data_IF_466609853794
#
_entry.id   IF_466609853794
#
_cell.length_a   1.000
_cell.length_b   1.000
_cell.length_c   1.000
_cell.angle_alpha   90.00
_cell.angle_beta   90.00
_cell.angle_gamma   90.00
#
_symmetry.space_group_name_H-M   'P 1'
#
loop_
_entity.id
_entity.type
_entity.pdbx_description
1 polymer ?
#
# COMPACT_ATOMS: atom_id res chain seq x y z
N UNK A 1 4.36 3.26 -4.91
CA UNK A 1 3.69 4.33 -4.19
C UNK A 1 4.42 5.33 -3.62
N UNK A 2 4.03 6.26 -3.13
CA UNK A 2 4.63 7.37 -2.60
C UNK A 2 4.19 7.36 -0.99
N UNK A 3 4.79 7.00 -0.48
CA UNK A 3 4.62 7.59 1.63
C UNK A 3 4.70 8.57 1.32
N UNK A 4 2.71 9.44 2.03
CA UNK A 4 2.83 11.22 2.74
C UNK A 4 2.43 11.16 3.66
N UNK A 5 2.88 10.13 5.08
CA UNK A 5 2.38 10.06 6.12
C UNK A 5 2.93 9.13 7.07
N UNK A 6 3.42 9.97 8.41
CA UNK A 6 3.92 8.58 9.47
C UNK A 6 3.54 9.21 10.65
N UNK A 7 2.82 8.74 11.70
CA UNK A 7 2.32 8.34 12.80
C UNK A 7 2.49 7.36 13.49
N UNK A 8 2.79 7.85 15.16
CA UNK A 8 2.70 7.08 16.00
C UNK A 8 1.87 7.34 17.17
N UNK A 9 0.83 6.62 17.37
CA UNK A 9 0.55 6.87 18.78
C UNK A 9 0.35 5.62 19.90
N UNK A 10 0.49 6.58 21.10
CA UNK A 10 1.07 5.84 22.32
C UNK A 10 -0.30 6.39 23.32
N UNK A 11 -0.36 4.75 23.68
CA UNK A 11 -1.82 4.66 24.62
C UNK A 11 -2.68 5.02 24.40
N UNK A 12 -3.15 6.10 23.18
CA UNK A 12 -4.34 6.56 22.36
C UNK A 12 -4.04 7.77 23.20
N UNK A 13 -3.00 8.21 24.01
CA UNK A 13 -2.46 9.87 24.23
C UNK A 13 -1.64 10.75 23.43
N UNK A 14 -0.91 10.17 23.78
CA UNK A 14 0.52 11.21 22.74
C UNK A 14 0.93 10.59 20.99
N UNK A 15 0.18 11.59 20.07
CA UNK A 15 0.62 11.52 19.00
C UNK A 15 2.06 12.33 18.84
N UNK A 16 2.75 11.03 17.94
CA UNK A 16 4.05 11.83 17.70
C UNK A 16 3.68 11.69 16.12
N UNK A 17 4.21 12.61 15.34
CA UNK A 17 3.77 13.18 13.64
C UNK A 17 5.73 12.93 12.73
N UNK A 18 5.44 12.12 11.97
CA UNK A 18 6.81 12.11 11.28
C UNK A 18 7.23 13.34 10.59
N UNK A 19 8.59 13.89 10.50
CA UNK A 19 8.66 14.89 10.16
C UNK A 19 9.86 13.88 8.33
N UNK A 20 9.67 14.53 7.36
CA UNK A 20 10.60 14.15 6.35
C UNK A 20 12.03 15.07 6.00
N UNK A 21 12.89 14.25 6.55
CA UNK A 21 14.45 14.48 6.69
C UNK A 21 15.33 13.53 5.61
N UNK A 22 16.41 13.92 5.39
CA UNK A 22 17.68 13.24 5.20
C UNK A 22 17.46 11.97 5.60
N UNK A 23 17.69 10.79 4.89
CA UNK A 23 17.53 9.43 5.73
C UNK A 23 18.98 9.44 6.50
N UNK A 24 19.60 10.23 6.20
CA UNK A 24 21.38 10.09 7.68
C UNK A 24 20.53 10.17 8.90
N UNK A 25 20.69 11.82 8.49
CA UNK A 25 20.00 12.79 9.30
C UNK A 25 18.52 12.09 10.72
N UNK A 26 17.86 11.38 10.20
CA UNK A 26 16.29 10.64 10.36
C UNK A 26 17.00 9.73 11.67
N UNK A 27 18.26 8.67 10.74
CA UNK A 27 18.62 7.69 11.65
C UNK A 27 19.72 7.84 12.64
N UNK A 28 20.17 9.25 12.69
CA UNK A 28 21.19 9.90 13.94
C UNK A 28 20.28 9.95 14.91
N UNK A 29 19.26 10.63 14.54
CA UNK A 29 18.04 11.31 15.54
C UNK A 29 17.67 10.47 16.40
N UNK A 30 17.27 9.26 15.27
CA UNK A 30 16.64 8.10 15.93
C UNK A 30 17.48 7.07 16.98
N UNK A 31 18.75 7.49 16.52
CA UNK A 31 19.96 6.17 17.55
C UNK A 31 20.07 7.53 18.79
N UNK A 32 20.36 8.26 18.79
CA UNK A 32 20.46 9.67 19.68
C UNK A 32 19.00 9.34 20.75
N UNK A 33 18.39 9.67 20.25
CA UNK A 33 16.63 9.30 21.26
C UNK A 33 16.76 7.84 21.55
N UNK A 34 17.17 6.43 21.50
CA UNK A 34 17.09 6.05 21.92
C UNK A 34 18.34 5.51 22.48
N UNK A 35 19.37 6.27 22.66
CA UNK A 35 20.70 6.30 23.77
C UNK A 35 20.41 6.91 24.54
N UNK A 36 19.51 7.62 24.41
CA UNK A 36 18.86 8.88 25.82
C UNK A 36 17.58 8.17 26.34
N UNK A 37 17.17 6.85 26.09
CA UNK A 37 16.17 6.16 26.69
C UNK A 37 14.81 6.65 26.44
N UNK A 38 14.64 7.85 25.28
CA UNK A 38 13.01 8.34 24.92
C UNK A 38 12.74 7.02 23.59
N UNK A 39 11.56 7.27 23.51
CA UNK A 39 10.99 6.34 22.64
C UNK A 39 10.83 7.11 21.37
N UNK A 40 11.62 6.26 20.41
CA UNK A 40 11.58 6.80 19.24
C UNK A 40 11.17 5.90 17.98
N UNK A 41 10.63 6.62 16.85
CA UNK A 41 9.86 6.15 15.70
C UNK A 41 10.52 6.64 14.29
N UNK A 42 11.15 5.50 13.83
CA UNK A 42 11.42 5.98 12.22
C UNK A 42 10.63 4.86 11.47
N UNK A 43 10.44 6.13 10.10
CA UNK A 43 10.10 5.49 8.39
C UNK A 43 11.07 5.27 7.89
N UNK A 44 11.46 4.51 7.53
CA UNK A 44 12.43 5.07 5.98
C UNK A 44 12.74 3.75 4.75
N UNK A 45 12.72 4.25 3.50
CA UNK A 45 12.82 3.20 2.51
C UNK A 45 13.76 3.00 2.35
N UNK A 46 14.36 1.72 2.75
CA UNK A 46 14.99 0.61 2.65
C UNK A 46 15.05 0.39 1.21
N UNK A 47 14.29 -0.24 0.03
CA UNK A 47 14.00 -0.67 -1.32
C UNK A 47 13.22 0.12 -2.27
N UNK A 48 13.17 0.12 -3.14
CA UNK A 48 11.97 0.77 -4.04
C UNK A 48 11.00 0.32 -3.61
N UNK A 49 9.67 0.95 -3.08
CA UNK A 49 8.37 0.40 -2.63
C UNK A 49 8.54 -0.42 -1.40
N UNK A 50 10.21 -0.78 -0.79
CA UNK A 50 10.02 -1.13 0.80
C UNK A 50 10.31 -0.49 1.82
N UNK A 51 9.92 0.01 2.66
CA UNK A 51 9.88 0.63 3.86
C UNK A 51 10.31 -0.09 5.00
N UNK A 52 11.25 0.20 5.96
CA UNK A 52 11.03 -0.36 7.16
C UNK A 52 10.73 0.69 8.33
N UNK A 53 9.46 0.20 9.19
CA UNK A 53 9.30 1.06 10.96
C UNK A 53 10.02 0.31 11.76
N UNK A 54 11.09 1.38 12.11
CA UNK A 54 11.96 1.20 13.84
C UNK A 54 11.40 1.61 14.52
N UNK A 55 10.93 0.55 15.54
CA UNK A 55 10.10 1.22 16.59
C UNK A 55 10.90 0.98 17.69
N UNK A 56 12.17 2.23 18.89
CA UNK A 56 12.39 1.82 20.04
C UNK A 56 11.94 2.04 21.42
N UNK A 57 12.51 2.04 22.45
CA UNK A 57 11.88 2.02 23.84
C UNK A 57 10.66 2.42 24.25
N UNK A 58 10.25 0.81 23.51
CA UNK A 58 8.92 0.68 24.16
C UNK A 58 8.82 0.19 25.91
N UNK A 59 7.79 0.41 26.79
CA UNK A 59 8.12 0.06 27.68
C UNK A 59 6.92 -1.06 27.76
N UNK A 60 6.97 -2.04 29.23
CA UNK A 60 6.14 -3.23 29.43
C UNK A 60 4.28 -2.79 29.36
N UNK A 61 3.95 -2.93 28.61
CA UNK A 61 2.60 -3.22 28.35
C UNK A 61 2.09 -1.62 27.49
N UNK A 62 2.81 -0.87 27.04
CA UNK A 62 2.89 0.35 26.25
C UNK A 62 1.81 -0.47 24.75
N UNK A 63 1.33 0.37 24.46
CA UNK A 63 0.40 0.28 23.04
C UNK A 63 0.83 1.37 21.87
N UNK A 64 1.60 0.54 21.24
CA UNK A 64 1.62 1.97 19.80
C UNK A 64 1.23 1.53 18.77
N UNK A 65 0.08 2.35 18.14
CA UNK A 65 -0.85 2.55 17.10
C UNK A 65 0.06 3.38 16.20
N UNK A 66 0.85 2.45 14.91
CA UNK A 66 1.44 3.01 13.67
C UNK A 66 0.29 3.37 12.45
N UNK A 67 0.64 4.60 12.26
CA UNK A 67 -0.34 4.84 10.82
C UNK A 67 0.66 5.16 9.81
N UNK A 68 0.45 4.72 8.74
CA UNK A 68 1.22 5.30 7.76
C UNK A 68 0.12 5.23 6.61
N UNK A 69 0.57 6.48 5.66
CA UNK A 69 -0.61 7.30 4.95
C UNK A 69 0.45 6.86 3.72
N UNK A 70 -0.09 6.26 2.29
CA UNK A 70 0.26 6.21 1.09
C UNK A 70 -0.70 6.36 0.09
N UNK A 71 -0.38 6.99 -1.14
CA UNK A 71 -1.03 7.10 -2.23
C UNK A 71 -0.79 6.42 -3.51
N UNK A 72 -1.33 5.85 -3.77
CA UNK A 72 -0.62 4.44 -5.29
C UNK A 72 -1.66 5.23 -6.33
N UNK A 73 -1.05 4.65 -7.91
CA UNK A 73 -1.92 4.65 -8.84
C UNK A 73 -2.65 3.09 -8.86
N UNK A 74 -4.11 3.16 -9.00
CA UNK A 74 -4.61 2.08 -9.56
C UNK A 74 -4.10 1.54 -10.74
N UNK A 75 -3.88 0.37 -11.40
CA UNK A 75 -3.62 -0.69 -12.78
C UNK A 75 -4.78 -0.48 -13.33
N UNK A 76 -4.71 -0.17 -14.83
CA UNK A 76 -5.93 -0.25 -14.93
C UNK A 76 -5.49 -1.20 -16.06
N UNK A 77 -6.63 -2.31 -16.72
CA UNK A 77 -6.66 -3.58 -17.85
C UNK A 77 -7.73 -3.25 -18.63
N UNK A 78 -6.86 -2.53 -19.56
CA UNK A 78 -7.94 -2.13 -20.57
C UNK A 78 -8.61 -3.25 -21.83
N UNK A 79 -7.95 -4.16 -21.48
CA UNK A 79 -8.82 -5.37 -22.29
C UNK A 79 -10.06 -5.78 -21.66
N UNK A 80 -9.88 -5.95 -20.36
CA UNK A 80 -11.11 -6.22 -19.23
C UNK A 80 -12.10 -4.93 -18.85
N UNK A 81 -11.93 -3.91 -19.14
CA UNK A 81 -11.83 -2.41 -18.63
C UNK A 81 -12.53 -2.39 -17.35
N UNK A 82 -11.09 -3.12 -16.28
CA UNK A 82 -11.14 -3.17 -14.78
C UNK A 82 -10.43 -2.49 -14.16
N UNK A 83 -10.44 -2.05 -13.37
CA UNK A 83 -9.29 -1.25 -12.28
C UNK A 83 -8.69 -1.95 -11.58
N UNK A 84 -7.45 -2.17 -10.76
CA UNK A 84 -6.64 -3.13 -9.74
C UNK A 84 -5.79 -2.42 -8.71
N UNK A 85 -6.70 -2.78 -7.81
CA UNK A 85 -5.69 -2.23 -6.41
C UNK A 85 -5.29 -3.50 -5.83
N UNK A 86 -4.17 -3.41 -5.17
CA UNK A 86 -3.41 -4.59 -4.78
C UNK A 86 -2.50 -3.88 -3.48
N UNK A 87 -3.49 -4.95 -2.26
CA UNK A 87 -2.46 -4.55 -1.06
C UNK A 87 -1.68 -5.02 -0.56
N UNK A 88 0.17 -5.12 -0.79
CA UNK A 88 1.02 -6.21 -0.79
C UNK A 88 0.83 -6.76 1.04
N UNK A 89 0.88 -8.32 1.37
CA UNK A 89 0.60 -8.29 2.78
C UNK A 89 2.14 -9.23 2.81
N UNK A 90 2.69 -9.65 2.00
CA UNK A 90 3.72 -10.29 2.02
C UNK A 90 5.47 -9.52 1.25
N UNK A 91 6.20 -9.50 1.65
CA UNK A 91 7.72 -9.38 1.37
C UNK A 91 8.18 -10.52 0.25
N UNK A 92 8.15 -10.90 -0.32
CA UNK A 92 8.70 -12.12 -1.32
C UNK A 92 10.31 -12.25 -0.75
N UNK A 93 10.35 -13.28 -0.65
CA UNK A 93 12.17 -14.03 -0.50
C UNK A 93 13.44 -13.06 -1.54
N UNK A 94 13.06 -12.73 -2.36
CA UNK A 94 13.39 -12.26 -3.65
C UNK A 94 14.39 -11.13 -3.02
N UNK A 95 14.53 -10.84 -1.72
CA UNK A 95 15.75 -9.69 -1.38
C UNK A 95 16.59 -9.57 -0.34
N UNK A 96 16.54 -11.38 -0.05
CA UNK A 96 18.28 -11.61 0.46
C UNK A 96 18.40 -11.43 1.86
N UNK A 97 18.82 -12.01 2.58
CA UNK A 97 19.36 -12.29 4.20
C UNK A 97 20.59 -11.81 4.72
N UNK A 98 20.71 -10.90 5.70
CA UNK A 98 21.68 -10.99 6.94
C UNK A 98 20.90 -10.30 7.80
N UNK A 99 21.61 -10.37 9.09
CA UNK A 99 21.41 -10.17 10.78
C UNK A 99 21.38 -8.89 11.21
N UNK A 100 21.51 -8.62 12.29
CA UNK A 100 21.42 -7.20 12.55
C UNK A 100 23.03 -6.25 12.54
N UNK A 101 22.64 -4.91 12.06
CA UNK A 101 23.74 -3.79 12.15
C UNK A 101 23.26 -2.87 12.38
N UNK A 102 23.83 -1.88 13.24
CA UNK A 102 23.37 -0.37 13.85
C UNK A 102 22.86 0.17 12.43
N UNK A 103 22.18 1.47 12.55
CA UNK A 103 21.70 2.50 11.49
C UNK A 103 22.73 2.94 10.57
N UNK A 104 21.97 2.75 9.19
CA UNK A 104 22.47 3.11 8.61
C UNK A 104 24.37 3.19 7.47
N UNK A 105 24.11 1.89 7.61
CA UNK A 105 25.88 1.44 6.86
C UNK A 105 25.21 0.48 5.48
N UNK A 106 23.94 1.15 4.92
CA UNK A 106 23.68 0.13 3.35
C UNK A 106 23.62 -0.52 3.64
N UNK A 107 22.27 -1.79 4.05
CA UNK A 107 21.80 -3.10 3.61
C UNK A 107 20.77 -3.20 3.62
N UNK A 108 20.30 -4.36 2.70
CA UNK A 108 19.17 -4.54 1.83
C UNK A 108 18.34 -5.42 3.09
N UNK A 109 16.94 -4.49 3.36
CA UNK A 109 15.92 -5.67 3.79
C UNK A 109 15.45 -6.91 3.87
N UNK A 110 16.18 -7.56 5.34
CA UNK A 110 15.80 -8.63 5.14
C UNK A 110 14.52 -9.25 5.48
N UNK A 111 13.62 -9.80 5.03
CA UNK A 111 12.74 -10.49 5.87
C UNK A 111 12.98 -11.16 6.62
N UNK A 112 12.54 -11.42 8.26
CA UNK A 112 12.93 -12.79 8.73
C UNK A 112 12.13 -14.00 8.14
N UNK A 113 12.41 -15.41 8.16
CA UNK A 113 11.80 -16.30 7.84
C UNK A 113 10.50 -16.05 8.72
N UNK A 114 9.07 -15.89 7.82
CA UNK A 114 8.17 -15.62 8.09
C UNK A 114 7.23 -17.24 9.10
N UNK A 115 8.00 -17.43 10.17
CA UNK A 115 7.51 -18.51 10.84
C UNK A 115 6.15 -17.73 11.67
N UNK A 116 5.24 -18.42 10.87
CA UNK A 116 3.81 -18.26 11.46
C UNK A 116 3.83 -19.68 12.57
N UNK A 117 3.58 -18.52 13.39
CA UNK A 117 2.78 -19.32 14.70
C UNK A 117 1.61 -20.19 14.63
N UNK A 118 0.85 -21.22 15.03
CA UNK A 118 0.18 -22.26 15.39
C UNK A 118 -0.80 -21.55 15.60
N UNK A 119 -0.69 -20.85 16.44
CA UNK A 119 -1.81 -19.75 17.08
C UNK A 119 -1.13 -18.23 17.30
N UNK A 120 -1.75 -17.66 16.61
CA UNK A 120 -2.21 -15.93 16.26
C UNK A 120 -2.87 -14.87 16.73
N UNK A 121 -2.09 -13.88 18.07
CA UNK A 121 -3.02 -12.98 18.74
C UNK A 121 -3.05 -11.80 17.64
N UNK A 122 -3.10 -11.91 16.17
CA UNK A 122 -3.06 -11.16 14.79
C UNK A 122 -4.42 -11.66 14.51
N UNK A 123 -4.62 -10.29 13.39
CA UNK A 123 -5.96 -10.59 12.73
C UNK A 123 -5.36 -8.83 11.27
N UNK A 124 -5.54 -9.17 10.12
CA UNK A 124 -5.82 -8.48 9.27
C UNK A 124 -7.31 -8.09 8.68
N UNK A 125 -7.25 -6.88 9.50
CA UNK A 125 -8.54 -6.22 8.74
C UNK A 125 -8.94 -5.26 7.83
N UNK A 126 -9.33 -4.69 7.34
CA UNK A 126 -9.24 -4.22 5.73
C UNK A 126 -10.59 -3.74 5.66
N UNK A 127 -10.94 -2.15 5.49
CA UNK A 127 -11.89 -1.89 5.11
C UNK A 127 -11.67 -0.43 4.13
N UNK A 128 -12.25 -0.77 2.68
CA UNK A 128 -12.10 -0.29 1.73
C UNK A 128 -13.07 0.55 1.32
N UNK A 129 -13.22 1.67 0.82
CA UNK A 129 -14.55 2.81 0.69
C UNK A 129 -14.23 3.27 -1.11
N UNK A 130 -14.42 1.92 -2.04
CA UNK A 130 -14.27 2.44 -3.63
C UNK A 130 -15.33 3.93 -4.14
N UNK A 131 -14.45 4.19 -4.49
CA UNK A 131 -15.56 5.52 -5.49
C UNK A 131 -14.71 5.73 -6.33
N UNK A 132 -15.82 5.60 -7.79
CA UNK A 132 -15.81 5.89 -9.01
C UNK A 132 -16.22 6.82 -9.52
N UNK A 133 -15.63 6.98 -10.95
CA UNK A 133 -16.45 8.24 -11.51
C UNK A 133 -17.68 8.28 -12.18
N UNK A 134 -18.14 6.80 -12.10
CA UNK A 134 -19.32 6.32 -13.02
C UNK A 134 -19.89 5.15 -12.13
N UNK A 135 -20.75 4.40 -12.39
CA UNK A 135 -21.69 3.33 -11.69
C UNK A 135 -20.94 2.12 -11.86
N UNK A 136 -20.53 1.86 -10.59
CA UNK A 136 -19.69 0.25 -9.96
C UNK A 136 -20.41 -0.55 -10.81
N UNK A 137 -20.21 -1.70 -11.80
CA UNK A 137 -20.35 -2.76 -12.17
C UNK A 137 -20.70 -4.27 -11.56
N UNK A 138 -19.11 -4.22 -11.11
CA UNK A 138 -18.31 -5.48 -10.35
C UNK A 138 -17.23 -4.81 -9.67
N UNK A 139 -17.55 -5.48 -8.27
CA UNK A 139 -16.38 -5.87 -7.14
C UNK A 139 -16.01 -7.06 -6.98
N UNK A 140 -15.22 -7.76 -7.31
CA UNK A 140 -14.21 -8.71 -7.01
C UNK A 140 -12.75 -8.57 -6.19
N UNK A 141 -13.05 -10.05 -5.50
CA UNK A 141 -11.30 -9.96 -5.37
C UNK A 141 -10.92 -11.60 -5.43
N UNK A 142 -9.76 -11.73 -6.39
CA UNK A 142 -9.25 -12.87 -6.69
C UNK A 142 -8.33 -13.46 -5.93
N UNK A 143 -7.71 -13.26 -4.40
CA UNK A 143 -7.30 -13.33 -3.78
C UNK A 143 -7.92 -13.88 -2.26
N UNK A 144 -8.71 -13.18 -1.92
CA UNK A 144 -9.52 -12.86 -0.73
C UNK A 144 -11.02 -13.23 -0.64
N UNK A 145 -11.66 -13.55 0.35
CA UNK A 145 -13.39 -13.34 0.53
C UNK A 145 -13.94 -12.16 1.30
N UNK A 146 -14.61 -11.94 0.30
CA UNK A 146 -14.53 -10.21 0.41
C UNK A 146 -16.02 -9.93 0.74
N UNK A 147 -16.90 -9.01 1.30
CA UNK A 147 -18.30 -8.51 1.78
C UNK A 147 -18.23 -7.06 1.15
N UNK A 148 -19.60 -6.97 -0.13
CA UNK A 148 -19.57 -5.77 -0.61
C UNK A 148 -20.84 -4.92 -0.22
N UNK A 149 -20.69 -3.77 0.22
CA UNK A 149 -21.96 -3.09 0.31
C UNK A 149 -22.12 -1.77 -0.68
N UNK A 150 -22.97 -1.95 -1.65
CA UNK A 150 -23.18 -1.15 -2.92
C UNK A 150 -23.75 -0.14 -2.54
N UNK A 151 -23.94 0.85 -3.19
CA UNK A 151 -24.53 2.11 -3.42
C UNK A 151 -24.50 2.84 -2.29
N UNK A 152 -23.54 2.99 -1.73
CA UNK A 152 -23.46 3.66 -0.30
C UNK A 152 -24.27 5.13 -0.04
N UNK A 153 -25.38 5.43 0.75
CA UNK A 153 -25.69 6.66 0.77
C UNK A 153 -26.96 6.83 -0.48
N UNK A 154 -26.90 5.79 -1.31
CA UNK A 154 -27.74 6.00 -2.33
C UNK A 154 -27.29 6.11 -4.07
N UNK A 155 -25.58 6.41 -3.49
CA UNK A 155 -24.92 6.73 -4.89
C UNK A 155 -24.25 5.62 -5.55
N UNK A 156 -24.11 5.07 -6.46
CA UNK A 156 -24.07 3.80 -7.41
C UNK A 156 -22.42 3.76 -7.86
N UNK A 157 -21.77 4.76 -7.62
CA UNK A 157 -20.85 5.06 -7.39
C UNK A 157 -19.70 5.21 -6.55
N UNK A 158 -20.33 4.31 -5.32
CA UNK A 158 -19.38 4.40 -3.87
C UNK A 158 -20.02 2.94 -3.43
N UNK A 159 -19.16 2.53 -3.15
CA UNK A 159 -19.43 0.66 -2.52
C UNK A 159 -18.02 0.75 -1.20
N UNK A 160 -18.64 0.31 0.00
CA UNK A 160 -17.64 -0.08 1.05
C UNK A 160 -17.07 -1.77 0.40
N UNK A 161 -16.25 -2.64 1.05
CA UNK A 161 -15.42 -3.53 0.78
C UNK A 161 -14.57 -4.00 2.45
N UNK A 162 -15.37 -5.07 2.85
CA UNK A 162 -14.67 -5.51 4.08
C UNK A 162 -14.07 -7.08 3.38
N UNK A 163 -13.27 -7.96 4.26
CA UNK A 163 -13.27 -8.71 4.19
C UNK A 163 -14.28 -9.71 5.16
N UNK A 164 -14.62 -11.00 3.93
CA UNK A 164 -15.77 -11.50 4.85
C UNK A 164 -15.51 -12.56 5.68
N UNK A 165 -14.16 -12.71 5.78
CA UNK A 165 -13.67 -13.97 7.38
C UNK A 165 -12.30 -13.18 7.78
N UNK A 166 -11.60 -13.74 8.98
CA UNK A 166 -10.97 -13.04 9.49
C UNK A 166 -9.88 -13.39 8.86
N UNK A 167 -8.52 -12.92 8.68
CA UNK A 167 -7.39 -13.32 8.21
C UNK A 167 -6.15 -13.42 9.56
N UNK A 168 -5.56 -14.40 9.21
CA UNK A 168 -4.38 -14.53 10.30
C UNK A 168 -3.64 -14.98 9.69
N UNK A 169 -3.11 -15.44 8.19
CA UNK A 169 -2.45 -15.35 7.44
C UNK A 169 -2.08 -14.01 6.45
N UNK A 170 -0.72 -14.31 5.59
CA UNK A 170 -0.36 -13.09 5.00
C UNK A 170 0.54 -13.25 3.74
N UNK A 171 0.70 -14.65 3.59
CA UNK A 171 0.88 -15.31 2.63
C UNK A 171 0.88 -15.10 0.89
N UNK A 172 -0.54 -14.37 0.77
CA UNK A 172 -0.40 -13.52 -0.26
C UNK A 172 -1.06 -12.42 -0.50
N UNK A 173 -0.90 -11.20 -1.28
CA UNK A 173 -1.41 -9.99 -1.38
C UNK A 173 -3.34 -9.81 -1.27
N UNK A 174 -3.43 -8.63 -0.93
CA UNK A 174 -4.96 -8.38 -1.18
C UNK A 174 -5.08 -8.05 -2.39
N UNK A 175 -5.89 -8.48 -3.44
CA UNK A 175 -6.03 -7.77 -4.88
C UNK A 175 -7.68 -7.67 -4.92
N UNK A 176 -8.21 -6.11 -5.11
CA UNK A 176 -9.48 -5.97 -5.62
C UNK A 176 -9.63 -5.45 -7.02
N UNK A 177 -10.32 -5.82 -7.63
CA UNK A 177 -11.13 -5.56 -8.95
C UNK A 177 -11.61 -5.04 -8.98
N UNK A 178 -12.29 -3.87 -9.74
CA UNK A 178 -13.21 -3.25 -9.93
C UNK A 178 -14.08 -2.90 -11.10
N UNK A 179 -14.85 -2.91 -11.62
CA UNK A 179 -15.44 -2.84 -13.10
C UNK A 179 -16.63 -1.61 -12.57
N UNK A 180 -15.94 -0.53 -14.00
CA UNK A 180 -17.29 0.56 -13.53
C UNK A 180 -17.49 1.03 -15.13
N UNK A 181 -18.54 1.70 -15.51
CA UNK A 181 -18.92 2.09 -16.70
C UNK A 181 -17.77 3.19 -17.34
N UNK A 182 -17.42 2.55 -18.78
CA UNK A 182 -16.71 3.82 -19.08
C UNK A 182 -15.38 3.49 -18.87
N UNK A 183 -14.76 2.67 -17.88
CA UNK A 183 -13.38 2.43 -17.51
C UNK A 183 -12.85 2.31 -19.33
N UNK A 184 -13.08 2.11 -20.62
CA UNK A 184 -12.47 2.09 -21.36
C UNK A 184 -12.63 3.39 -22.62
N UNK A 185 -13.17 4.45 -21.88
CA UNK A 185 -12.97 5.75 -21.99
C UNK A 185 -12.24 7.03 -21.59
N UNK A 186 -11.53 7.67 -23.00
CA UNK A 186 -10.11 9.02 -22.35
C UNK A 186 -11.32 9.55 -21.10
N UNK A 187 -10.28 9.88 -19.73
CA UNK A 187 -10.85 10.76 -18.31
C UNK A 187 -9.69 11.62 -18.20
N UNK A 188 -10.09 12.74 -17.77
CA UNK A 188 -9.20 13.51 -16.87
C UNK A 188 -9.48 13.86 -15.42
N UNK A 189 -8.52 13.61 -14.59
CA UNK A 189 -9.43 13.91 -13.11
C UNK A 189 -8.65 15.69 -12.80
N UNK A 190 -8.86 16.47 -12.45
CA UNK A 190 -8.65 18.07 -11.79
C UNK A 190 -8.65 18.09 -10.45
N UNK A 191 -7.49 18.21 -9.56
CA UNK A 191 -7.66 18.75 -8.31
C UNK A 191 -6.94 19.54 -8.31
N UNK A 192 -7.68 20.66 -7.84
CA UNK A 192 -7.49 22.32 -7.15
C UNK A 192 -6.87 22.11 -5.98
N UNK A 193 -5.01 22.55 -5.40
CA UNK A 193 -4.79 22.97 -4.37
C UNK A 193 -4.63 24.21 -3.87
N UNK A 194 -5.62 24.88 -3.23
CA UNK A 194 -5.84 26.15 -2.30
C UNK A 194 -4.63 26.57 -1.94
N UNK A 195 -3.78 25.97 -0.90
CA UNK A 195 -2.55 26.32 -0.61
C UNK A 195 -1.25 26.92 -1.50
N UNK A 196 -1.19 26.70 -2.65
CA UNK A 196 0.15 26.53 -3.87
C UNK A 196 -0.99 27.41 -4.77
N UNK A 197 -2.23 27.71 -4.68
CA UNK A 197 -2.96 27.77 -5.72
C UNK A 197 -2.82 27.31 -7.16
N UNK A 198 -2.32 25.98 -7.22
CA UNK A 198 -2.02 24.92 -8.86
C UNK A 198 -3.45 23.90 -9.16
N UNK A 199 -3.68 23.67 -9.73
CA UNK A 199 -4.18 22.70 -10.46
C UNK A 199 -3.13 21.46 -11.07
N UNK A 200 -3.69 20.14 -10.62
CA UNK A 200 -3.23 19.05 -10.54
C UNK A 200 -3.82 18.26 -11.70
N UNK A 201 -3.51 17.82 -12.76
CA UNK A 201 -4.30 16.77 -13.73
C UNK A 201 -3.89 15.81 -13.78
N UNK A 202 -4.24 15.06 -13.98
CA UNK A 202 -4.07 13.27 -14.22
C UNK A 202 -5.23 12.73 -15.29
N UNK A 203 -3.84 12.81 -16.79
CA UNK A 203 -5.45 12.35 -17.82
C UNK A 203 -4.82 10.68 -17.84
N UNK A 204 -6.39 10.26 -18.59
CA UNK A 204 -6.07 8.44 -18.79
C UNK A 204 -6.64 8.35 -20.20
N UNK A 205 -5.60 8.20 -21.73
CA UNK A 205 -6.08 7.69 -22.63
C UNK A 205 -6.29 6.77 -22.71
N UNK A 206 -7.25 6.53 -23.53
CA UNK A 206 -7.69 5.17 -23.78
C UNK A 206 -7.70 4.85 -25.06
N UNK A 207 -6.71 4.90 -26.02
CA UNK A 207 -6.83 5.22 -27.64
C UNK A 207 -7.25 3.70 -28.13
N UNK A 208 -8.36 3.95 -28.51
CA UNK A 208 -8.90 2.30 -29.37
C UNK A 208 -8.98 2.50 -31.04
N UNK A 209 -7.37 1.72 -31.34
CA UNK A 209 -7.11 1.10 -32.60
C UNK A 209 -7.97 -0.39 -33.24
N UNK A 210 -8.16 0.08 -34.39
CA UNK A 210 -8.55 -1.38 -35.13
C UNK A 210 -7.10 -1.68 -35.34
N UNK A 211 -7.08 -2.73 -34.46
CA UNK A 211 -5.26 -3.71 -34.73
C UNK A 211 -6.06 -4.78 -35.70
N UNK A 212 -5.38 -4.47 -37.19
CA UNK A 212 -5.93 -6.42 -37.41
C UNK A 212 -4.67 -7.11 -36.88
N UNK A 213 -5.41 -8.68 -36.69
CA UNK A 213 -4.54 -9.57 -36.10
C UNK A 213 -3.69 -10.08 -36.89
N UNK A 214 -2.72 -9.73 -36.27
CA UNK A 214 -1.72 -10.56 -37.45
C UNK A 214 -1.03 -11.57 -37.08
N UNK A 215 -0.64 -12.83 -37.70
CA UNK A 215 0.02 -13.70 -37.00
C UNK A 215 1.08 -13.45 -36.81
N UNK A 216 1.58 -13.45 -35.52
CA UNK A 216 2.88 -13.67 -35.00
C UNK A 216 3.54 -14.51 -34.33
N UNK A 217 4.75 -14.85 -35.01
CA UNK A 217 5.74 -15.95 -34.35
C UNK A 217 6.66 -14.94 -32.98
N UNK A 218 6.41 -15.68 -31.78
CA UNK A 218 7.27 -15.38 -31.03
C UNK A 218 8.12 -16.35 -29.99
N UNK A 219 9.06 -15.69 -30.44
CA UNK A 219 10.54 -16.65 -29.75
C UNK A 219 10.71 -15.97 -28.47
N UNK A 220 11.03 -16.91 -27.50
CA UNK A 220 11.59 -16.48 -25.54
C UNK A 220 12.75 -17.63 -25.83
N UNK A 221 13.69 -16.55 -25.48
CA UNK A 221 14.90 -16.85 -25.45
C UNK A 221 15.11 -17.10 -23.69
N UNK A 222 15.13 -18.32 -23.15
CA UNK A 222 15.22 -18.28 -21.83
C UNK A 222 16.60 -18.64 -21.03
N UNK A 223 17.85 -18.10 -20.49
CA UNK A 223 18.52 -18.08 -19.46
C UNK A 223 18.14 -18.75 -18.64
N UNK A 224 19.09 -20.07 -18.26
CA UNK A 224 18.98 -20.92 -17.33
C UNK A 224 19.71 -20.49 -16.43
#
# INVERSE_FOLDING_TARGET
AAVCGFEAEIDGKKKVKGIVKDAKQAAQEYDEAIQQGHGAYLLEEQLPDVFQCSIGNITAGQTIVIRITYVTELKHDAESEKVRFVFPTAIAPRYGSSGYSPANDGKKLIPDEVSYAGKTDYYLDLTITCRMTSVIQNIESPSHHISTELNIDGNPNVSKITLAEQITYLEKDFILVVKSLGLDQPRAFIEYDSKTETNCVMLTLVPKFAINEIMSELIFVIDR
#
